data_IF_445509721234
#
_entry.id   IF_445509721234
#
_cell.length_a   1.000
_cell.length_b   1.000
_cell.length_c   1.000
_cell.angle_alpha   90.00
_cell.angle_beta   90.00
_cell.angle_gamma   90.00
#
_symmetry.space_group_name_H-M   'P 1'
#
loop_
_entity.id
_entity.type
_entity.pdbx_description
1 polymer ?
#
# COMPACT_ATOMS: atom_id res chain seq x y z
N UNK A 1 7.63 15.85 40.22
CA UNK A 1 8.84 15.76 40.39
C UNK A 1 8.86 15.69 38.78
N UNK A 2 9.65 16.51 37.94
CA UNK A 2 9.83 15.76 36.59
C UNK A 2 11.09 15.01 36.69
N UNK A 3 11.06 13.44 36.19
CA UNK A 3 12.19 12.85 36.25
C UNK A 3 13.03 13.59 34.85
N UNK A 4 14.02 13.64 35.71
CA UNK A 4 15.31 13.94 34.59
C UNK A 4 15.79 12.87 33.53
N UNK A 5 15.78 12.74 32.33
CA UNK A 5 15.76 12.49 31.39
C UNK A 5 17.91 12.16 31.48
N UNK A 6 17.89 10.93 31.98
CA UNK A 6 18.87 10.18 32.18
C UNK A 6 19.91 9.76 30.68
N UNK A 7 20.21 10.52 29.95
CA UNK A 7 20.99 10.47 28.93
C UNK A 7 22.18 9.57 29.33
N UNK A 8 22.89 9.76 30.24
CA UNK A 8 24.39 9.03 30.42
C UNK A 8 23.90 7.28 30.85
N UNK A 9 22.69 6.76 31.48
CA UNK A 9 22.32 6.06 31.62
C UNK A 9 22.02 4.83 30.22
N UNK A 10 21.39 5.83 29.53
CA UNK A 10 21.04 5.38 27.89
C UNK A 10 21.89 5.01 27.06
N UNK A 11 23.28 6.11 27.00
CA UNK A 11 24.14 5.84 26.03
C UNK A 11 25.17 5.08 26.97
N UNK A 12 25.27 4.32 28.52
CA UNK A 12 25.83 3.51 29.02
C UNK A 12 25.60 2.12 28.57
N UNK A 13 24.06 1.90 28.75
CA UNK A 13 23.54 1.09 27.99
C UNK A 13 23.69 0.57 26.35
N UNK A 14 23.64 1.54 25.79
CA UNK A 14 24.15 1.34 24.61
C UNK A 14 25.34 0.84 23.76
N UNK A 15 26.57 1.34 24.71
CA UNK A 15 27.40 0.66 24.65
C UNK A 15 27.92 -1.01 25.38
N UNK A 16 27.21 -1.20 26.17
CA UNK A 16 26.54 -2.39 27.06
C UNK A 16 26.51 -3.55 26.34
N UNK A 17 25.44 -3.06 25.02
CA UNK A 17 24.50 -4.13 24.52
C UNK A 17 25.44 -4.12 23.14
N UNK A 18 26.20 -2.99 23.03
CA UNK A 18 27.23 -2.91 21.56
C UNK A 18 28.40 -3.99 22.12
N UNK A 19 28.22 -3.79 22.73
CA UNK A 19 30.04 -4.85 23.69
C UNK A 19 29.06 -6.51 23.68
N UNK A 20 28.53 -6.54 23.93
CA UNK A 20 27.69 -8.05 23.88
C UNK A 20 26.79 -8.17 22.85
N UNK A 21 27.17 -7.61 21.35
CA UNK A 21 26.73 -8.04 20.09
C UNK A 21 25.08 -7.67 19.67
N UNK A 22 24.67 -7.35 20.58
CA UNK A 22 23.21 -7.22 20.40
C UNK A 22 22.24 -5.34 20.03
N UNK A 23 21.74 -5.78 19.20
CA UNK A 23 20.81 -4.80 18.18
C UNK A 23 20.90 -3.49 19.28
N UNK A 24 21.02 -2.62 18.56
CA UNK A 24 20.51 -0.89 19.44
C UNK A 24 19.34 -0.82 18.99
N UNK A 25 18.55 -1.51 17.89
CA UNK A 25 17.44 -1.34 17.63
C UNK A 25 16.43 -2.50 17.61
N UNK A 26 15.02 -2.41 17.67
CA UNK A 26 14.39 -3.22 18.19
C UNK A 26 13.41 -2.98 19.75
N UNK A 27 12.85 -3.73 19.93
CA UNK A 27 11.90 -4.36 21.32
C UNK A 27 12.77 -3.97 22.22
N UNK A 28 13.84 -4.48 22.56
CA UNK A 28 15.06 -4.09 23.64
C UNK A 28 16.12 -3.33 23.40
N UNK A 29 16.22 -2.61 22.33
CA UNK A 29 16.93 -1.57 22.16
C UNK A 29 17.18 -0.40 22.63
N UNK A 30 18.62 -0.17 23.02
CA UNK A 30 18.90 1.00 23.77
C UNK A 30 18.33 2.01 23.39
N UNK A 31 17.71 2.14 22.24
CA UNK A 31 17.22 4.03 21.40
C UNK A 31 15.95 3.88 22.08
N UNK A 32 14.97 2.55 22.12
CA UNK A 32 13.94 2.85 22.15
C UNK A 32 13.39 3.40 23.72
N UNK A 33 13.78 3.12 24.87
CA UNK A 33 13.57 4.22 25.77
C UNK A 33 13.71 5.90 25.66
N UNK A 34 14.72 6.12 24.65
CA UNK A 34 15.28 7.67 24.75
C UNK A 34 14.19 8.58 23.37
N UNK A 35 13.49 7.05 22.32
CA UNK A 35 12.47 7.73 21.68
C UNK A 35 11.37 7.91 22.82
N UNK A 36 10.75 6.36 23.46
CA UNK A 36 9.54 7.11 23.85
C UNK A 36 9.47 8.13 24.88
N UNK A 37 10.65 8.33 25.80
CA UNK A 37 10.47 9.63 26.63
C UNK A 37 10.34 11.05 25.47
N UNK A 38 10.99 10.88 24.60
CA UNK A 38 10.84 12.01 23.40
C UNK A 38 9.30 12.32 23.64
N UNK A 39 8.52 10.99 23.10
CA UNK A 39 7.53 11.10 22.00
C UNK A 39 6.60 11.52 23.19
N UNK A 40 6.38 11.24 24.79
CA UNK A 40 5.90 11.25 25.99
C UNK A 40 5.66 13.05 26.18
N UNK A 41 7.35 13.07 26.12
CA UNK A 41 7.24 14.85 26.77
C UNK A 41 6.69 15.60 25.31
N UNK A 42 6.42 15.60 23.94
CA UNK A 42 6.28 16.03 23.10
C UNK A 42 5.04 16.25 23.03
N UNK A 43 3.77 14.82 23.33
CA UNK A 43 2.15 14.71 23.88
C UNK A 43 2.11 15.54 25.18
N UNK A 44 2.87 15.49 26.44
CA UNK A 44 2.28 16.60 27.47
C UNK A 44 2.74 18.25 26.87
N UNK A 45 3.71 18.47 25.76
CA UNK A 45 3.70 19.80 25.28
C UNK A 45 2.55 19.94 24.73
N UNK A 46 1.94 19.10 24.11
CA UNK A 46 0.39 19.45 23.54
C UNK A 46 -0.47 19.51 23.92
N UNK A 47 -0.82 18.67 25.07
CA UNK A 47 -1.39 18.80 25.85
C UNK A 47 -1.41 20.72 26.89
N UNK A 48 -0.18 20.60 27.23
CA UNK A 48 0.03 21.84 27.53
C UNK A 48 -0.38 22.84 27.09
N UNK A 49 -0.21 23.11 25.87
CA UNK A 49 -0.76 24.12 25.08
C UNK A 49 -2.35 24.21 24.40
N UNK A 50 -2.74 22.89 24.78
CA UNK A 50 -4.39 22.52 24.78
C UNK A 50 -4.93 23.35 25.91
N UNK A 51 -4.47 22.63 26.72
CA UNK A 51 -4.93 23.41 27.90
C UNK A 51 -4.71 25.05 28.64
N UNK A 52 -5.42 26.08 27.75
CA UNK A 52 -5.06 27.42 27.73
C UNK A 52 -5.57 27.25 28.82
N UNK A 53 -5.60 28.85 29.54
CA UNK A 53 -5.93 29.47 30.82
C UNK A 53 -7.42 29.54 31.09
N UNK A 54 -8.36 29.89 29.19
CA UNK A 54 -9.52 29.83 29.03
C UNK A 54 -10.12 28.58 29.37
N UNK A 55 -9.62 27.29 28.60
CA UNK A 55 -10.09 25.86 28.63
C UNK A 55 -9.86 25.75 30.54
N UNK A 56 -9.09 26.09 31.02
CA UNK A 56 -9.24 25.80 32.80
C UNK A 56 -9.96 26.54 33.11
N UNK A 57 -10.54 27.50 32.73
CA UNK A 57 -12.17 28.72 33.47
C UNK A 57 -13.23 28.08 33.14
N UNK A 58 -12.83 27.51 32.00
CA UNK A 58 -14.13 26.64 31.16
C UNK A 58 -14.36 25.27 32.45
N UNK A 59 -13.48 24.71 32.95
CA UNK A 59 -13.50 23.52 33.61
C UNK A 59 -12.88 22.54 33.26
N UNK A 60 -12.25 23.09 32.20
CA UNK A 60 -11.49 21.30 31.17
C UNK A 60 -10.05 21.42 32.44
N UNK A 61 -9.64 20.41 32.42
CA UNK A 61 -8.43 20.08 33.23
C UNK A 61 -7.86 18.38 32.88
N UNK A 62 -6.85 18.14 33.27
CA UNK A 62 -6.24 16.89 32.55
C UNK A 62 -6.81 15.87 33.19
N UNK A 63 -7.11 14.66 32.73
CA UNK A 63 -8.22 13.52 32.75
C UNK A 63 -7.23 12.05 32.65
N UNK A 64 -6.48 12.11 33.22
CA UNK A 64 -5.12 10.90 33.43
C UNK A 64 -4.54 10.60 31.66
N UNK A 65 -4.13 9.67 31.97
CA UNK A 65 -3.57 8.89 30.35
C UNK A 65 -3.96 7.68 29.71
N UNK A 66 -3.60 7.56 28.39
CA UNK A 66 -3.97 6.15 28.13
C UNK A 66 -2.85 5.99 26.84
N UNK A 67 -2.57 4.63 27.66
CA UNK A 67 -0.97 3.85 27.15
C UNK A 67 -1.26 2.75 25.80
N UNK A 68 -0.60 3.53 25.19
CA UNK A 68 -0.18 2.71 23.22
C UNK A 68 0.99 2.18 23.14
N UNK A 69 0.90 0.87 22.35
CA UNK A 69 2.29 0.42 21.40
C UNK A 69 2.08 1.31 20.05
N UNK A 70 3.46 1.35 20.12
CA UNK A 70 3.36 2.53 18.42
C UNK A 70 4.97 1.29 18.26
N UNK A 71 4.52 1.34 17.11
CA UNK A 71 5.69 0.77 15.81
C UNK A 71 6.38 1.83 15.40
N UNK A 72 8.04 1.94 16.00
CA UNK A 72 8.47 3.25 15.27
C UNK A 72 9.64 2.34 14.08
N UNK A 73 10.29 2.91 13.73
CA UNK A 73 12.00 2.48 13.08
C UNK A 73 12.89 1.66 13.87
N UNK A 74 13.01 2.70 15.24
CA UNK A 74 13.72 2.04 15.84
C UNK A 74 13.13 0.96 17.00
N UNK A 75 11.94 0.67 16.97
CA UNK A 75 11.47 -0.59 17.73
C UNK A 75 10.19 -0.14 18.03
N UNK A 76 9.39 -1.07 18.78
CA UNK A 76 8.25 -0.92 19.46
C UNK A 76 8.10 0.12 20.95
N UNK A 77 7.58 1.30 21.02
CA UNK A 77 7.98 2.05 22.44
C UNK A 77 6.04 1.93 22.82
N UNK A 78 6.34 2.60 24.12
CA UNK A 78 4.97 2.48 24.61
C UNK A 78 4.35 4.12 24.90
N UNK A 79 3.48 4.84 24.45
CA UNK A 79 3.12 5.96 24.26
C UNK A 79 2.42 6.09 25.28
N UNK A 80 2.50 7.28 25.85
CA UNK A 80 1.38 7.68 27.43
C UNK A 80 0.64 9.03 26.61
N UNK A 81 -0.24 9.12 26.16
CA UNK A 81 -1.67 9.78 25.41
C UNK A 81 -1.88 10.59 26.82
N UNK A 82 -2.10 11.78 26.58
CA UNK A 82 -2.76 12.26 27.83
C UNK A 82 -3.80 12.94 27.58
N UNK A 83 -5.20 12.73 28.51
CA UNK A 83 -6.34 13.01 27.92
C UNK A 83 -6.51 14.76 28.65
N UNK A 84 -7.58 15.01 28.44
CA UNK A 84 -8.42 16.07 28.76
C UNK A 84 -9.86 15.85 29.38
N UNK A 85 -10.64 16.43 30.59
CA UNK A 85 -12.03 16.41 30.79
C UNK A 85 -12.85 15.88 29.98
N UNK A 86 -13.18 16.95 29.03
CA UNK A 86 -13.83 17.06 28.19
C UNK A 86 -13.57 16.52 26.74
N UNK A 87 -12.60 15.56 26.92
CA UNK A 87 -12.19 14.83 25.54
C UNK A 87 -12.01 15.62 24.23
N UNK A 88 -11.56 16.82 24.37
CA UNK A 88 -11.56 17.88 23.49
C UNK A 88 -10.16 17.65 22.69
N UNK A 89 -9.20 17.00 23.30
CA UNK A 89 -7.91 16.75 23.24
C UNK A 89 -7.48 16.25 21.88
N UNK A 90 -7.19 16.65 21.18
CA UNK A 90 -6.82 15.73 19.74
C UNK A 90 -5.44 15.69 19.45
N UNK A 91 -4.41 15.19 19.87
CA UNK A 91 -3.30 14.82 19.57
C UNK A 91 -2.87 15.34 18.03
N UNK A 92 -1.62 15.91 17.32
CA UNK A 92 -1.08 15.76 16.44
C UNK A 92 -0.30 15.47 16.16
N UNK A 93 1.23 15.08 16.87
CA UNK A 93 2.12 14.35 16.81
C UNK A 93 1.54 12.94 16.69
N UNK A 94 0.67 11.83 17.70
CA UNK A 94 0.66 10.79 17.44
C UNK A 94 -0.70 10.94 17.20
N UNK A 95 -1.67 10.89 16.69
CA UNK A 95 -3.01 10.64 16.66
C UNK A 95 -3.33 9.82 17.33
N UNK A 96 -4.46 9.71 18.29
CA UNK A 96 -5.43 8.54 18.91
C UNK A 96 -5.35 7.39 18.36
N UNK A 97 -5.79 6.81 17.27
CA UNK A 97 -5.26 5.28 17.06
C UNK A 97 -4.72 4.97 15.85
N UNK A 98 -3.56 6.10 15.94
CA UNK A 98 -2.32 5.70 15.10
C UNK A 98 -1.13 4.74 16.24
N UNK A 99 -1.20 3.64 15.39
CA UNK A 99 -0.12 2.58 16.03
C UNK A 99 1.13 2.18 15.80
N UNK A 100 1.86 3.09 14.34
CA UNK A 100 2.85 3.32 13.22
C UNK A 100 3.04 4.57 13.14
N UNK A 101 4.16 4.78 13.87
CA UNK A 101 5.04 6.20 13.74
C UNK A 101 5.76 6.75 12.97
N UNK A 102 5.68 5.65 11.41
CA UNK A 102 6.87 5.94 10.61
C UNK A 102 6.07 6.16 9.37
N UNK A 103 5.37 7.19 8.19
CA UNK A 103 5.56 7.03 6.83
C UNK A 103 6.37 6.06 6.34
N UNK A 104 7.93 6.02 6.84
CA UNK A 104 8.58 4.86 6.03
C UNK A 104 8.60 3.37 6.19
N UNK A 105 7.87 2.86 7.54
CA UNK A 105 7.55 1.76 7.76
C UNK A 105 6.09 1.38 6.75
N UNK A 106 4.79 2.36 6.49
CA UNK A 106 4.10 2.24 6.08
C UNK A 106 4.39 1.82 4.43
N UNK A 107 5.18 2.54 3.89
CA UNK A 107 5.78 2.68 2.80
C UNK A 107 6.08 1.17 2.76
N UNK A 108 6.95 1.11 3.20
CA UNK A 108 7.90 -0.48 3.15
C UNK A 108 6.82 -1.99 3.00
N UNK A 109 5.96 -1.30 3.86
CA UNK A 109 4.75 -2.54 3.64
C UNK A 109 3.77 -2.30 2.38
N UNK A 110 3.71 -1.17 1.95
CA UNK A 110 2.88 -1.11 0.76
C UNK A 110 3.67 -1.89 -0.49
N UNK A 111 5.05 -0.95 -0.33
CA UNK A 111 6.21 -1.79 -1.53
C UNK A 111 6.31 -3.31 -1.43
N UNK A 112 6.79 -3.83 -0.36
CA UNK A 112 6.53 -5.48 0.18
C UNK A 112 4.99 -6.01 -0.58
N UNK A 113 4.07 -5.65 -0.43
CA UNK A 113 2.94 -6.37 -0.37
C UNK A 113 3.23 -5.74 -2.02
N UNK A 114 3.26 -5.12 -3.16
CA UNK A 114 3.40 -4.81 -4.12
C UNK A 114 4.18 -5.67 -4.94
N UNK A 115 5.45 -6.20 -4.10
CA UNK A 115 6.61 -7.18 -4.85
C UNK A 115 5.83 -8.71 -5.11
N UNK A 116 4.67 -8.76 -4.60
CA UNK A 116 3.57 -9.86 -4.12
C UNK A 116 4.10 -10.56 -3.12
N UNK A 117 4.41 -10.07 -1.67
CA UNK A 117 4.74 -10.83 -0.54
C UNK A 117 3.31 -10.87 0.35
N UNK A 118 3.34 -11.83 0.68
CA UNK A 118 1.89 -12.42 1.85
C UNK A 118 1.65 -11.12 3.25
N UNK A 119 0.72 -10.86 3.71
CA UNK A 119 0.66 -10.51 4.73
C UNK A 119 1.51 -11.00 5.98
N UNK A 120 1.92 -12.79 6.11
CA UNK A 120 2.42 -13.33 7.03
C UNK A 120 3.84 -13.18 6.19
N UNK A 121 4.37 -13.26 5.36
CA UNK A 121 5.90 -12.86 4.63
C UNK A 121 6.22 -11.60 5.39
N UNK A 122 5.49 -10.53 5.02
CA UNK A 122 5.83 -8.74 5.37
C UNK A 122 5.92 -8.95 6.67
N UNK A 123 4.70 -9.69 7.66
CA UNK A 123 5.51 -9.72 8.74
C UNK A 123 6.47 -10.48 9.67
N UNK A 124 6.57 -11.39 9.18
CA UNK A 124 7.78 -12.18 9.26
C UNK A 124 8.95 -11.51 8.75
N UNK A 125 9.29 -10.66 7.88
CA UNK A 125 10.34 -9.70 7.37
C UNK A 125 10.59 -8.42 8.31
N UNK A 126 9.04 -7.91 8.57
CA UNK A 126 9.17 -7.13 9.60
C UNK A 126 9.69 -7.15 10.99
N UNK A 127 9.92 -8.33 11.70
CA UNK A 127 9.99 -9.03 12.78
C UNK A 127 11.96 -9.09 12.54
N UNK A 128 12.29 -9.75 11.35
CA UNK A 128 13.85 -10.51 11.25
C UNK A 128 14.45 -8.93 10.98
N UNK A 129 14.06 -7.59 10.39
CA UNK A 129 14.64 -6.66 9.62
C UNK A 129 14.09 -5.32 11.16
N UNK A 130 13.80 -5.31 11.30
CA UNK A 130 12.80 -4.01 12.56
C UNK A 130 12.96 -4.47 14.06
N UNK A 131 12.85 -5.86 13.98
CA UNK A 131 12.65 -6.57 15.93
C UNK A 131 11.08 -6.65 16.19
N UNK A 132 10.38 -6.25 15.34
CA UNK A 132 8.79 -5.95 15.41
C UNK A 132 8.00 -6.88 14.59
N UNK A 133 7.02 -7.39 14.67
CA UNK A 133 5.70 -8.41 13.97
C UNK A 133 4.57 -7.47 13.95
N UNK A 134 4.08 -7.42 12.91
CA UNK A 134 3.25 -6.94 12.75
C UNK A 134 2.34 -7.42 11.98
N UNK A 135 0.94 -6.94 12.70
CA UNK A 135 -0.35 -8.09 12.45
C UNK A 135 -0.53 -7.81 11.23
N UNK A 136 -1.37 -9.05 10.83
CA UNK A 136 -1.85 -8.93 9.44
C UNK A 136 -3.26 -7.92 9.32
N UNK A 137 -4.10 -7.83 9.88
CA UNK A 137 -4.79 -6.70 10.13
C UNK A 137 -4.13 -5.62 9.77
N UNK A 138 -3.07 -5.44 10.75
CA UNK A 138 -2.46 -3.66 10.33
C UNK A 138 -1.97 -3.69 9.20
N UNK A 139 -1.22 -4.55 8.33
CA UNK A 139 -0.61 -5.05 6.95
C UNK A 139 -1.49 -4.36 6.06
N UNK A 140 -3.20 -5.18 6.14
CA UNK A 140 -4.49 -4.86 5.30
C UNK A 140 -4.70 -3.82 5.65
N UNK A 141 -4.99 -2.92 6.73
CA UNK A 141 -5.10 -1.43 6.46
C UNK A 141 -4.37 -0.67 6.49
N UNK A 142 -2.93 -0.68 6.61
CA UNK A 142 -2.14 0.13 5.70
C UNK A 142 -2.45 -0.24 4.00
N UNK A 143 -2.22 -1.18 3.67
CA UNK A 143 -2.08 -1.49 2.43
C UNK A 143 -3.64 -0.99 1.80
N UNK A 144 -4.48 -0.89 2.63
CA UNK A 144 -6.02 -0.02 1.81
C UNK A 144 -5.99 1.10 1.87
N UNK A 145 -4.92 2.13 2.29
CA UNK A 145 -4.21 3.10 2.20
C UNK A 145 -4.38 3.69 0.61
N UNK A 146 -3.98 2.64 -0.21
CA UNK A 146 -3.64 3.13 -1.34
C UNK A 146 -4.75 3.04 -2.13
N UNK A 147 -5.96 2.12 -1.85
CA UNK A 147 -7.20 2.06 -2.48
C UNK A 147 -8.04 3.53 -3.23
N UNK A 148 -8.18 4.87 -2.46
CA UNK A 148 -8.60 5.74 -3.47
C UNK A 148 -7.28 6.18 -4.39
N UNK A 149 -6.01 6.00 -4.12
CA UNK A 149 -5.50 6.30 -5.31
C UNK A 149 -5.57 5.25 -6.45
N UNK A 150 -5.76 4.55 -5.92
CA UNK A 150 -6.10 3.23 -7.33
C UNK A 150 -7.80 3.48 -7.81
N UNK A 151 -8.49 3.50 -7.15
CA UNK A 151 -9.98 4.79 -8.02
C UNK A 151 -9.21 5.56 -8.97
N UNK A 152 -9.25 6.69 -8.21
CA UNK A 152 -8.76 8.00 -9.04
C UNK A 152 -7.99 7.51 -10.31
N UNK A 153 -6.82 6.64 -10.08
CA UNK A 153 -6.25 5.98 -11.22
C UNK A 153 -6.94 5.05 -12.64
N UNK A 154 -7.70 4.53 -11.82
CA UNK A 154 -8.82 4.00 -12.86
C UNK A 154 -10.09 4.89 -13.26
N UNK A 155 -10.26 5.83 -12.77
CA UNK A 155 -11.56 6.84 -12.90
C UNK A 155 -10.62 8.03 -14.25
N UNK A 156 -9.48 8.01 -13.81
CA UNK A 156 -8.85 9.36 -14.35
C UNK A 156 -8.75 9.10 -16.34
N UNK A 157 -9.32 10.75 -16.53
CA UNK A 157 -9.33 10.73 -18.08
C UNK A 157 -8.09 10.11 -18.81
N UNK A 158 -8.65 9.92 -19.99
CA UNK A 158 -7.47 9.26 -20.80
C UNK A 158 -7.30 10.22 -22.01
N UNK A 159 -5.97 9.79 -23.02
CA UNK A 159 -6.61 10.91 -23.83
C UNK A 159 -6.92 10.38 -24.87
N UNK A 160 -7.23 11.28 -25.97
CA UNK A 160 -8.60 11.02 -26.93
C UNK A 160 -8.03 9.95 -28.41
N UNK A 161 -6.67 9.65 -28.46
CA UNK A 161 -6.32 8.83 -29.29
C UNK A 161 -5.12 7.84 -29.02
N UNK A 162 -5.16 6.50 -29.29
CA UNK A 162 -3.93 5.78 -29.17
C UNK A 162 -3.45 5.38 -30.67
N UNK A 163 -2.27 5.27 -30.97
CA UNK A 163 -1.80 4.43 -32.11
C UNK A 163 -1.80 2.62 -32.02
N UNK A 164 -1.39 2.70 -30.73
CA UNK A 164 -1.71 1.19 -30.51
C UNK A 164 -2.27 0.80 -28.93
N UNK A 165 -2.68 -0.35 -28.72
CA UNK A 165 -3.82 -0.61 -28.10
C UNK A 165 -3.20 -2.51 -27.75
N UNK A 166 -2.83 -2.98 -26.30
CA UNK A 166 -2.66 -4.22 -26.56
C UNK A 166 -4.27 -4.78 -25.52
N UNK A 167 -4.72 -5.74 -25.80
CA UNK A 167 -5.89 -6.00 -24.20
C UNK A 167 -5.34 -7.75 -24.42
N UNK A 168 -5.26 -8.13 -23.35
CA UNK A 168 -4.29 -9.63 -23.17
C UNK A 168 -5.00 -9.74 -21.76
N UNK A 169 -4.93 -11.22 -21.24
CA UNK A 169 -5.31 -11.70 -19.76
C UNK A 169 -4.03 -12.31 -19.03
N UNK A 170 -4.21 -12.02 -18.16
CA UNK A 170 -2.90 -12.70 -17.44
C UNK A 170 -4.19 -13.72 -16.66
N UNK A 171 -4.13 -14.77 -16.15
CA UNK A 171 -4.11 -16.03 -15.53
C UNK A 171 -3.57 -15.93 -14.30
N UNK A 172 -4.26 -16.51 -13.32
CA UNK A 172 -3.95 -16.28 -11.69
C UNK A 172 -4.94 -17.41 -11.08
N UNK A 173 -4.14 -18.06 -10.00
CA UNK A 173 -5.15 -18.67 -9.15
C UNK A 173 -5.38 -18.25 -7.53
N UNK A 174 -6.58 -18.01 -7.19
CA UNK A 174 -6.55 -17.67 -5.82
C UNK A 174 -7.47 -18.70 -5.17
N UNK A 175 -7.43 -18.58 -3.89
CA UNK A 175 -8.47 -19.11 -2.62
C UNK A 175 -9.51 -18.23 -2.65
N UNK A 176 -10.82 -18.67 -3.12
CA UNK A 176 -12.16 -18.32 -2.80
C UNK A 176 -12.42 -18.24 -1.11
N UNK A 177 -13.44 -17.88 -0.56
CA UNK A 177 -14.58 -17.44 0.70
C UNK A 177 -13.99 -18.95 0.96
N UNK A 178 -14.56 -19.80 0.07
CA UNK A 178 -14.65 -21.36 0.42
C UNK A 178 -13.71 -22.37 0.80
N UNK A 179 -12.35 -21.68 0.22
CA UNK A 179 -10.72 -22.11 0.67
C UNK A 179 -10.48 -22.72 -0.73
N UNK A 180 -11.52 -22.98 -1.74
CA UNK A 180 -11.36 -23.45 -2.64
C UNK A 180 -9.96 -23.02 -3.75
N UNK A 181 -9.46 -23.15 -4.46
CA UNK A 181 -8.49 -22.96 -5.35
C UNK A 181 -9.28 -22.48 -6.82
N UNK A 182 -9.41 -21.29 -7.31
CA UNK A 182 -10.34 -20.64 -8.75
C UNK A 182 -9.22 -20.12 -9.67
N UNK A 183 -9.65 -20.55 -10.86
CA UNK A 183 -8.30 -19.23 -11.53
C UNK A 183 -9.26 -18.10 -11.63
N UNK A 184 -9.06 -16.89 -11.68
CA UNK A 184 -9.22 -15.64 -12.11
C UNK A 184 -8.46 -15.40 -13.27
N UNK A 185 -8.81 -14.39 -14.06
CA UNK A 185 -8.36 -12.93 -14.67
C UNK A 185 -8.20 -12.37 -14.88
N UNK A 186 -6.89 -11.25 -14.62
CA UNK A 186 -6.72 -10.00 -15.03
C UNK A 186 -6.55 -9.80 -16.42
N UNK A 187 -7.43 -8.37 -16.97
CA UNK A 187 -7.25 -8.60 -17.77
C UNK A 187 -6.77 -6.90 -18.25
N UNK A 188 -5.82 -6.80 -18.91
CA UNK A 188 -4.94 -5.54 -18.91
C UNK A 188 -4.90 -5.02 -20.46
N UNK A 189 -5.49 -3.46 -20.41
CA UNK A 189 -5.19 -2.76 -21.64
C UNK A 189 -4.04 -2.02 -21.39
N UNK A 190 -2.86 -2.20 -22.48
CA UNK A 190 -1.93 -1.65 -22.89
C UNK A 190 -1.57 -0.81 -23.65
N UNK A 191 -1.23 0.53 -23.37
CA UNK A 191 -1.55 1.27 -25.21
C UNK A 191 -0.02 2.15 -25.08
N UNK A 192 0.57 2.39 -26.05
CA UNK A 192 1.26 3.31 -26.60
C UNK A 192 0.77 4.74 -26.74
N UNK A 193 1.47 5.83 -26.56
CA UNK A 193 0.73 7.22 -26.45
C UNK A 193 1.57 7.65 -27.63
N UNK A 194 1.00 9.04 -28.36
CA UNK A 194 1.37 9.67 -29.09
C UNK A 194 3.13 9.98 -29.40
N UNK A 195 3.19 10.51 -27.81
CA UNK A 195 4.78 10.46 -28.15
C UNK A 195 5.89 8.82 -27.95
N UNK A 196 4.97 7.56 -28.11
CA UNK A 196 6.19 6.63 -27.62
C UNK A 196 6.05 6.07 -26.49
N UNK A 197 5.33 6.49 -25.59
CA UNK A 197 5.41 5.75 -24.04
C UNK A 197 4.37 4.67 -23.75
N UNK A 198 4.75 3.81 -23.00
CA UNK A 198 3.93 2.99 -22.85
C UNK A 198 2.90 3.28 -21.61
N UNK A 199 1.88 3.18 -21.48
CA UNK A 199 0.99 3.60 -20.46
C UNK A 199 -0.29 1.98 -20.75
N UNK A 200 -0.21 2.12 -19.11
CA UNK A 200 -1.54 1.13 -18.66
C UNK A 200 -3.10 1.78 -18.82
N UNK A 201 -4.00 1.52 -19.38
CA UNK A 201 -4.98 2.55 -19.41
C UNK A 201 -6.29 2.09 -18.47
N UNK A 202 -6.30 0.45 -18.04
CA UNK A 202 -6.66 -0.12 -17.10
C UNK A 202 -6.41 -1.44 -17.10
N UNK A 203 -7.02 -1.80 -15.89
CA UNK A 203 -7.18 -3.49 -15.41
C UNK A 203 -8.13 -3.65 -15.03
N UNK A 204 -8.84 -4.79 -15.60
CA UNK A 204 -9.74 -5.41 -14.98
C UNK A 204 -10.15 -6.82 -14.27
N UNK A 205 -11.05 -6.87 -13.78
CA UNK A 205 -11.38 -8.48 -13.09
C UNK A 205 -12.62 -9.17 -13.94
N UNK A 206 -12.35 -9.79 -14.24
CA UNK A 206 -13.76 -10.95 -14.20
C UNK A 206 -13.80 -13.05 -14.08
N UNK A 207 -14.45 -12.92 -13.91
CA UNK A 207 -15.37 -13.97 -13.89
C UNK A 207 -14.59 -15.16 -14.90
N UNK A 208 -15.86 -13.79 -16.28
CA UNK A 208 -15.88 -14.99 -17.34
C UNK A 208 -15.74 -14.19 -18.55
N UNK A 209 -14.68 -14.74 -19.46
CA UNK A 209 -14.12 -13.77 -20.14
C UNK A 209 -15.26 -14.26 -21.31
N UNK A 210 -15.87 -13.33 -22.51
CA UNK A 210 -16.76 -12.85 -23.55
C UNK A 210 -16.13 -11.69 -24.01
N UNK A 211 -17.48 -11.84 -25.30
CA UNK A 211 -17.58 -10.44 -26.12
C UNK A 211 -18.34 -9.26 -25.15
N UNK A 212 -19.09 -9.76 -24.54
CA UNK A 212 -19.46 -8.89 -23.80
C UNK A 212 -18.92 -8.20 -22.59
N UNK A 213 -18.23 -8.92 -22.09
CA UNK A 213 -17.07 -8.47 -21.37
C UNK A 213 -16.01 -7.62 -21.97
N UNK A 214 -15.27 -7.89 -23.16
CA UNK A 214 -15.01 -6.62 -23.75
C UNK A 214 -15.31 -5.41 -24.37
N UNK A 215 -16.78 -5.71 -24.44
CA UNK A 215 -17.53 -4.48 -24.96
C UNK A 215 -17.70 -3.83 -24.00
N UNK A 216 -17.61 -4.14 -22.12
CA UNK A 216 -17.92 -3.36 -20.95
C UNK A 216 -16.35 -2.35 -21.04
N UNK A 217 -15.42 -2.94 -21.54
CA UNK A 217 -13.61 -2.64 -21.47
C UNK A 217 -13.63 -1.71 -22.14
N UNK A 218 -14.03 -1.98 -23.52
CA UNK A 218 -14.19 -0.35 -24.57
C UNK A 218 -15.06 0.67 -24.69
N UNK A 219 -16.37 0.45 -23.43
CA UNK A 219 -17.12 1.34 -23.25
C UNK A 219 -16.54 2.28 -21.93
N UNK A 220 -15.71 1.12 -20.97
CA UNK A 220 -15.04 2.53 -20.23
C UNK A 220 -14.16 3.78 -20.68
N UNK A 221 -13.04 2.77 -21.36
CA UNK A 221 -12.21 3.62 -21.92
C UNK A 221 -13.26 5.12 -23.03
N UNK A 222 -14.24 4.23 -23.66
CA UNK A 222 -14.69 5.81 -24.52
C UNK A 222 -15.00 6.54 -23.25
N UNK A 223 -16.18 6.17 -22.07
CA UNK A 223 -16.43 7.21 -21.19
C UNK A 223 -15.34 7.98 -20.33
N UNK A 224 -14.01 7.61 -20.96
CA UNK A 224 -12.76 7.92 -19.89
C UNK A 224 -12.16 8.74 -21.01
N UNK A 225 -12.57 9.25 -22.12
CA UNK A 225 -12.32 10.36 -23.34
C UNK A 225 -11.62 9.36 -24.32
N UNK A 226 -11.27 8.25 -24.74
CA UNK A 226 -11.00 7.61 -25.56
C UNK A 226 -11.76 7.59 -27.11
N UNK A 227 -11.57 8.43 -27.96
CA UNK A 227 -11.96 8.71 -29.01
C UNK A 227 -11.65 7.71 -30.06
N UNK A 228 -10.61 7.30 -30.58
CA UNK A 228 -9.74 6.48 -31.51
C UNK A 228 -8.62 5.65 -31.14
N UNK A 229 -8.95 4.18 -31.66
CA UNK A 229 -7.58 3.70 -31.24
C UNK A 229 -7.15 2.82 -33.20
N UNK A 230 -6.22 3.48 -33.30
CA UNK A 230 -6.02 3.01 -34.60
C UNK A 230 -5.33 1.22 -34.77
N UNK A 231 -4.71 0.89 -34.08
CA UNK A 231 -4.48 -0.52 -34.10
C UNK A 231 -4.90 -1.22 -32.96
N UNK A 232 -5.39 -2.69 -32.59
CA UNK A 232 -5.73 -2.96 -31.56
C UNK A 232 -5.41 -4.31 -31.69
N UNK A 233 -4.90 -4.71 -30.66
CA UNK A 233 -3.98 -6.30 -30.49
C UNK A 233 -4.21 -6.65 -29.76
N UNK A 234 -5.01 -8.00 -30.14
CA UNK A 234 -5.59 -8.59 -29.61
C UNK A 234 -5.83 -10.44 -29.24
N UNK A 235 -5.91 -11.00 -28.26
CA UNK A 235 -5.80 -12.56 -28.51
C UNK A 235 -6.79 -13.12 -29.69
N UNK A 236 -6.88 -14.71 -30.47
CA UNK A 236 -8.00 -14.95 -31.08
C UNK A 236 -9.44 -14.95 -30.52
N UNK A 237 -9.60 -14.50 -28.93
CA UNK A 237 -11.17 -14.60 -28.84
C UNK A 237 -12.44 -14.45 -28.99
N UNK A 238 -13.20 -15.48 -29.53
CA UNK A 238 -14.51 -14.97 -30.83
C UNK A 238 -14.86 -13.95 -30.20
N UNK A 239 -15.46 -13.20 -31.09
CA UNK A 239 -16.26 -11.69 -31.08
C UNK A 239 -15.43 -10.74 -30.17
N UNK A 240 -14.66 -11.11 -30.22
CA UNK A 240 -13.43 -9.33 -29.96
C UNK A 240 -13.38 -8.50 -30.54
N UNK A 241 -12.85 -9.12 -32.21
CA UNK A 241 -13.03 -7.65 -32.98
C UNK A 241 -14.68 -7.38 -33.14
N UNK A 242 -15.75 -7.96 -33.64
CA UNK A 242 -16.51 -7.36 -34.09
C UNK A 242 -17.36 -6.43 -32.41
N UNK A 243 -16.57 -6.67 -31.24
CA UNK A 243 -16.77 -5.98 -29.82
C UNK A 243 -15.93 -4.60 -30.50
N UNK A 244 -14.84 -4.58 -30.88
CA UNK A 244 -13.52 -3.52 -31.03
C UNK A 244 -14.71 -2.69 -32.29
N UNK A 245 -15.30 -2.81 -33.27
CA UNK A 245 -16.02 -2.59 -34.25
C UNK A 245 -16.68 -1.80 -34.10
N UNK A 246 -17.63 -2.27 -32.98
CA UNK A 246 -18.92 -1.99 -32.53
C UNK A 246 -18.65 -0.41 -31.26
N UNK A 247 -17.29 -0.39 -31.39
CA UNK A 247 -17.35 0.95 -30.34
C UNK A 247 -15.96 1.95 -31.24
N UNK A 248 -15.16 0.96 -31.97
CA UNK A 248 -13.82 1.70 -32.41
C UNK A 248 -14.07 1.25 -34.19
N UNK A 249 -14.97 2.08 -34.67
CA UNK A 249 -15.19 1.02 -36.13
C UNK A 249 -14.02 1.14 -37.44
N UNK A 250 -13.11 2.34 -36.94
CA UNK A 250 -12.05 2.57 -37.73
C UNK A 250 -10.54 1.52 -37.21
N UNK A 251 -10.66 0.68 -35.96
CA UNK A 251 -9.82 0.36 -35.67
C UNK A 251 -9.10 -1.07 -36.26
N UNK A 252 -7.86 -0.85 -37.09
CA UNK A 252 -7.14 -2.16 -37.20
C UNK A 252 -6.69 -3.45 -36.70
N UNK A 253 -7.45 -4.16 -36.37
CA UNK A 253 -7.63 -5.38 -34.94
C UNK A 253 -6.29 -6.25 -35.92
N UNK A 254 -5.32 -6.43 -35.25
CA UNK A 254 -4.23 -7.71 -35.47
C UNK A 254 -4.16 -8.38 -34.21
N UNK A 255 -4.33 -9.49 -34.27
CA UNK A 255 -4.08 -11.14 -33.80
C UNK A 255 -2.82 -10.99 -33.35
N UNK A 256 -2.19 -10.88 -31.82
CA UNK A 256 -1.53 -10.89 -31.43
C UNK A 256 -0.78 -12.12 -31.18
N UNK A 257 0.77 -12.13 -31.90
CA UNK A 257 1.45 -13.25 -31.69
C UNK A 257 2.34 -13.48 -30.55
N UNK A 258 1.96 -12.99 -29.54
CA UNK A 258 2.75 -12.59 -28.51
C UNK A 258 2.13 -14.44 -27.89
N UNK A 259 1.11 -14.57 -27.55
CA UNK A 259 0.95 -16.01 -26.79
C UNK A 259 1.75 -16.77 -27.46
N UNK A 260 1.97 -17.43 -27.97
CA UNK A 260 3.36 -18.31 -28.45
C UNK A 260 4.55 -17.94 -27.82
N UNK A 261 5.05 -16.63 -27.54
CA UNK A 261 6.46 -16.35 -27.05
C UNK A 261 6.23 -16.24 -25.57
N UNK A 262 5.18 -15.63 -25.18
CA UNK A 262 5.44 -16.02 -23.23
C UNK A 262 5.37 -17.40 -23.02
N UNK A 263 4.89 -18.41 -23.67
CA UNK A 263 5.34 -20.05 -23.23
C UNK A 263 6.35 -20.36 -23.40
N UNK A 264 7.43 -19.96 -24.25
CA UNK A 264 8.55 -19.28 -24.67
C UNK A 264 9.64 -19.07 -23.69
N UNK A 265 9.29 -17.87 -23.53
CA UNK A 265 10.23 -17.52 -22.47
C UNK A 265 9.83 -17.72 -21.11
N UNK A 266 9.08 -18.36 -20.69
CA UNK A 266 8.41 -18.65 -19.29
C UNK A 266 9.33 -20.71 -18.89
N UNK A 267 9.79 -21.30 -20.34
CA UNK A 267 10.49 -22.15 -20.45
C UNK A 267 12.27 -21.70 -20.48
N UNK A 268 12.30 -20.58 -20.25
CA UNK A 268 13.86 -20.31 -20.48
C UNK A 268 14.20 -19.30 -18.92
N UNK A 269 13.42 -18.51 -17.99
CA UNK A 269 13.53 -18.58 -17.24
C UNK A 269 13.17 -19.22 -16.03
N UNK A 270 12.99 -20.74 -15.88
CA UNK A 270 12.89 -21.28 -14.74
C UNK A 270 14.16 -22.22 -14.63
N UNK A 271 14.71 -22.32 -15.86
CA UNK A 271 16.62 -22.88 -16.13
C UNK A 271 17.64 -22.34 -15.29
N UNK A 272 17.69 -20.67 -15.33
CA UNK A 272 18.15 -19.92 -14.61
C UNK A 272 18.34 -19.87 -12.96
N UNK A 273 17.39 -20.52 -12.46
CA UNK A 273 17.55 -20.71 -11.06
C UNK A 273 17.41 -21.85 -10.29
N UNK A 274 18.26 -23.01 -11.01
CA UNK A 274 18.92 -24.24 -10.09
C UNK A 274 20.45 -23.89 -9.38
#
# INVERSE_FOLDING_TARGET
>A
MKEEFDFESIKNKAIEQLKAGKPLLGKDGAFAPLLESILNAALEGEMDAHLTEEERQMGNRRNGKMQKQVQTPLGEVTVSTPRDRNSSFDPQFIKKRETILAEGVADRIIGLYAMGNSTREISDWMEENLGNRVSADTISSITDRVLPEIKAWKSRMLDSVYPIVWMDAIHYKVTDERGCAVTRAIYNVLSIDREGHKELLGMYISRNEGANFWLSVLTDLQNRGVEDILIACIDGLKGFPEAIQSVYPNTAVQLCVVPVSYTHLRAHETDSYL
#
